data_IF_339061639434
#
_entry.id   IF_339061639434
#
_cell.length_a   1.000
_cell.length_b   1.000
_cell.length_c   1.000
_cell.angle_alpha   90.00
_cell.angle_beta   90.00
_cell.angle_gamma   90.00
#
_symmetry.space_group_name_H-M   'P 1'
#
loop_
_entity.id
_entity.type
_entity.pdbx_description
1 polymer ?
#
# COMPACT_ATOMS: atom_id res chain seq x y z
N UNK A 1 -44.41 -28.70 42.68
CA UNK A 1 -43.44 -29.28 43.05
C UNK A 1 -42.45 -30.32 42.52
N UNK A 2 -41.34 -30.00 41.59
CA UNK A 2 -40.34 -30.79 40.69
C UNK A 2 -41.05 -31.25 39.46
N UNK A 3 -39.62 -31.51 38.84
CA UNK A 3 -38.63 -30.62 37.90
C UNK A 3 -38.10 -31.21 36.95
N UNK A 4 -37.91 -30.42 36.12
CA UNK A 4 -36.83 -30.96 34.36
C UNK A 4 -37.43 -32.52 34.25
N UNK A 5 -36.72 -32.83 32.89
CA UNK A 5 -36.02 -31.54 31.48
C UNK A 5 -36.47 -33.07 30.55
N UNK A 6 -36.52 -32.46 29.05
CA UNK A 6 -36.33 -33.13 27.41
C UNK A 6 -36.21 -34.20 27.67
N UNK A 7 -36.75 -34.49 26.31
CA UNK A 7 -36.00 -35.02 25.36
C UNK A 7 -37.56 -35.97 24.30
N UNK A 8 -37.72 -34.95 23.24
CA UNK A 8 -38.15 -35.32 22.34
C UNK A 8 -39.14 -34.20 21.12
N UNK A 9 -37.85 -33.80 20.27
CA UNK A 9 -38.19 -33.38 18.93
C UNK A 9 -37.03 -33.34 18.13
N UNK A 10 -37.02 -34.72 18.07
CA UNK A 10 -36.41 -35.06 16.63
C UNK A 10 -36.86 -34.92 15.36
N UNK A 11 -36.80 -34.81 14.28
CA UNK A 11 -37.03 -34.85 12.30
C UNK A 11 -38.10 -33.99 12.55
N UNK A 12 -37.42 -33.29 11.39
CA UNK A 12 -37.90 -32.96 10.05
C UNK A 12 -37.31 -32.06 9.21
N UNK A 13 -36.87 -32.43 8.34
CA UNK A 13 -36.36 -31.73 7.15
C UNK A 13 -35.04 -31.09 6.90
N UNK A 14 -33.79 -31.62 6.88
CA UNK A 14 -32.45 -31.02 6.28
C UNK A 14 -32.31 -31.91 4.86
N UNK A 15 -32.71 -31.81 4.09
CA UNK A 15 -32.74 -31.94 2.31
C UNK A 15 -32.70 -31.06 1.64
N UNK A 16 -31.61 -30.03 1.71
CA UNK A 16 -31.00 -28.99 0.68
C UNK A 16 -30.01 -28.95 0.38
N UNK A 17 -29.46 -29.22 -0.52
CA UNK A 17 -28.48 -28.59 -1.63
C UNK A 17 -27.04 -28.31 -1.42
N UNK A 18 -26.48 -29.58 -1.42
CA UNK A 18 -25.24 -29.34 -1.47
C UNK A 18 -24.64 -28.71 -3.46
N UNK A 19 -25.05 -27.52 -3.07
CA UNK A 19 -24.76 -26.54 -4.45
C UNK A 19 -22.86 -26.28 -4.17
N UNK A 20 -22.39 -26.85 -4.77
CA UNK A 20 -20.62 -26.62 -5.19
C UNK A 20 -21.13 -25.35 -5.84
N UNK A 21 -20.74 -24.40 -5.34
CA UNK A 21 -20.24 -22.94 -6.25
C UNK A 21 -18.84 -23.26 -6.39
N UNK A 22 -18.29 -23.61 -7.56
CA UNK A 22 -17.81 -24.19 -8.09
C UNK A 22 -16.71 -21.96 -8.18
N UNK A 23 -16.32 -21.70 -7.41
CA UNK A 23 -15.81 -20.14 -7.54
C UNK A 23 -15.20 -19.98 -8.99
N UNK A 24 -16.10 -19.04 -9.84
CA UNK A 24 -15.81 -19.23 -11.31
C UNK A 24 -15.24 -18.31 -11.47
N UNK A 25 -13.70 -18.07 -11.53
CA UNK A 25 -12.87 -17.07 -11.70
C UNK A 25 -13.26 -15.94 -12.55
N UNK A 26 -13.68 -14.72 -12.08
CA UNK A 26 -14.32 -13.27 -12.83
C UNK A 26 -13.18 -13.78 -14.14
N UNK A 27 -14.32 -13.92 -15.33
CA UNK A 27 -13.93 -13.53 -17.21
C UNK A 27 -12.90 -12.37 -17.35
N UNK A 28 -12.71 -11.54 -17.01
CA UNK A 28 -11.58 -10.72 -16.44
C UNK A 28 -10.62 -10.88 -15.99
N UNK A 29 -10.07 -11.64 -15.00
CA UNK A 29 -9.01 -12.09 -14.94
C UNK A 29 -7.59 -12.75 -15.40
N UNK A 30 -8.98 -13.55 -16.21
CA UNK A 30 -8.20 -14.34 -17.45
C UNK A 30 -7.75 -13.77 -18.41
N UNK A 31 -8.59 -12.35 -18.90
CA UNK A 31 -8.25 -11.47 -19.78
C UNK A 31 -7.13 -10.60 -19.77
N UNK A 32 -6.58 -10.17 -18.58
CA UNK A 32 -5.44 -9.60 -18.52
C UNK A 32 -4.18 -10.29 -18.24
N UNK A 33 -4.34 -11.48 -17.78
CA UNK A 33 -3.39 -12.69 -17.40
C UNK A 33 -2.91 -13.07 -19.02
N UNK A 34 -4.28 -13.44 -19.86
CA UNK A 34 -3.87 -13.74 -20.61
C UNK A 34 -3.24 -12.94 -22.06
N UNK A 35 -3.48 -11.04 -21.89
CA UNK A 35 -2.86 -10.43 -22.82
C UNK A 35 -1.40 -10.05 -22.16
N UNK A 36 -0.70 -10.74 -21.01
CA UNK A 36 0.18 -10.27 -20.64
C UNK A 36 1.51 -11.57 -21.47
N UNK A 37 1.14 -12.15 -21.49
CA UNK A 37 1.45 -13.99 -21.88
C UNK A 37 1.87 -14.19 -23.19
N UNK A 38 1.74 -13.70 -23.90
CA UNK A 38 1.05 -13.96 -25.59
C UNK A 38 2.02 -12.83 -26.53
N UNK A 39 2.93 -12.12 -25.61
CA UNK A 39 3.30 -10.92 -26.81
C UNK A 39 5.37 -11.10 -26.07
N UNK A 40 6.01 -12.03 -26.40
CA UNK A 40 7.20 -12.42 -25.82
C UNK A 40 7.93 -13.01 -27.23
N UNK A 41 8.36 -12.01 -28.01
CA UNK A 41 8.81 -12.79 -28.96
C UNK A 41 9.65 -11.33 -30.06
N UNK A 42 10.75 -10.75 -29.43
CA UNK A 42 12.09 -10.60 -29.28
C UNK A 42 13.08 -9.23 -28.58
N UNK A 43 14.22 -9.35 -28.73
CA UNK A 43 15.36 -9.42 -27.26
C UNK A 43 16.51 -8.42 -27.39
N UNK A 44 15.99 -7.32 -26.49
CA UNK A 44 17.67 -7.02 -25.61
C UNK A 44 17.11 -6.14 -24.65
N UNK A 45 15.72 -5.75 -24.03
CA UNK A 45 15.86 -5.29 -23.04
C UNK A 45 15.02 -6.12 -22.12
N UNK A 46 14.59 -7.10 -21.73
CA UNK A 46 14.23 -8.27 -21.71
C UNK A 46 14.69 -9.05 -20.37
N UNK A 47 15.68 -8.54 -20.21
CA UNK A 47 16.84 -9.00 -18.87
C UNK A 47 17.13 -8.47 -17.45
N UNK A 48 16.42 -7.09 -17.42
CA UNK A 48 16.10 -6.43 -15.96
C UNK A 48 14.45 -6.89 -15.31
N UNK A 49 13.91 -8.02 -15.94
CA UNK A 49 12.50 -8.45 -15.34
C UNK A 49 13.12 -9.11 -13.59
N UNK A 50 12.67 -8.16 -13.19
CA UNK A 50 12.76 -9.16 -11.67
C UNK A 50 13.69 -9.13 -10.40
N UNK A 51 14.74 -10.53 -11.13
CA UNK A 51 15.69 -11.01 -9.93
C UNK A 51 16.50 -10.89 -10.12
N UNK A 52 17.26 -10.16 -10.92
CA UNK A 52 19.18 -9.63 -10.41
C UNK A 52 19.22 -8.14 -10.36
N UNK A 53 18.81 -7.35 -9.50
CA UNK A 53 19.87 -5.95 -8.62
C UNK A 53 20.69 -6.59 -8.00
N UNK A 54 21.11 -7.39 -8.05
CA UNK A 54 22.13 -8.19 -6.68
C UNK A 54 23.40 -7.12 -7.15
N UNK A 55 23.77 -6.90 -8.65
CA UNK A 55 25.00 -6.51 -9.34
C UNK A 55 25.26 -4.61 -9.01
N UNK A 56 26.45 -4.39 -8.63
CA UNK A 56 25.96 -2.82 -8.67
C UNK A 56 26.15 -2.44 -10.21
N UNK A 57 26.83 -2.72 -11.55
CA UNK A 57 26.52 -3.22 -13.11
C UNK A 57 25.31 -2.83 -13.31
N UNK A 58 24.58 -3.46 -12.72
CA UNK A 58 22.84 -3.90 -13.16
C UNK A 58 21.88 -2.63 -12.99
N UNK A 59 22.07 -2.58 -11.56
CA UNK A 59 21.74 -1.40 -10.99
C UNK A 59 21.86 0.50 -11.51
N UNK A 60 23.34 0.51 -11.96
CA UNK A 60 23.89 1.25 -13.03
C UNK A 60 23.57 1.41 -14.42
N UNK A 61 22.89 0.13 -14.68
CA UNK A 61 22.48 0.30 -16.52
C UNK A 61 21.24 0.45 -16.30
N UNK A 62 20.10 -0.03 -15.07
CA UNK A 62 18.79 0.38 -15.25
C UNK A 62 18.66 1.63 -14.49
N UNK A 63 19.18 2.67 -13.85
CA UNK A 63 19.55 3.74 -13.56
C UNK A 63 19.64 4.56 -15.03
N UNK A 64 20.85 4.66 -15.66
CA UNK A 64 21.21 5.12 -16.97
C UNK A 64 19.85 4.93 -17.68
N UNK A 65 19.27 3.70 -17.88
CA UNK A 65 17.97 3.57 -18.92
C UNK A 65 17.10 4.56 -18.57
N UNK A 66 16.92 4.30 -17.29
CA UNK A 66 15.22 5.66 -16.48
C UNK A 66 16.04 6.71 -17.09
N UNK A 67 17.38 7.45 -16.87
CA UNK A 67 17.57 8.56 -17.10
C UNK A 67 17.51 9.11 -19.01
N UNK A 68 17.74 7.83 -19.46
CA UNK A 68 17.77 7.95 -20.87
C UNK A 68 16.37 7.99 -21.79
N UNK A 69 14.99 7.52 -20.91
CA UNK A 69 14.04 7.70 -21.21
C UNK A 69 12.98 9.33 -20.90
N UNK A 70 13.84 9.77 -20.03
CA UNK A 70 13.47 11.27 -19.59
C UNK A 70 13.76 12.20 -20.99
N UNK A 71 14.78 11.71 -21.75
CA UNK A 71 15.78 12.84 -22.58
C UNK A 71 14.46 12.31 -24.00
N UNK A 72 13.60 11.66 -23.73
CA UNK A 72 12.80 11.03 -25.13
C UNK A 72 11.46 11.37 -25.05
N UNK A 73 11.77 12.69 -25.92
CA UNK A 73 10.04 13.52 -25.95
C UNK A 73 8.79 12.56 -26.48
N UNK A 74 7.72 13.10 -26.08
CA UNK A 74 6.69 12.27 -25.88
C UNK A 74 5.85 11.89 -27.06
N UNK A 75 6.04 10.38 -27.69
CA UNK A 75 5.40 9.60 -28.47
C UNK A 75 4.55 8.43 -27.48
N UNK A 76 3.48 8.67 -27.15
CA UNK A 76 2.66 7.64 -26.20
C UNK A 76 2.81 6.39 -26.70
N UNK A 77 3.84 5.52 -25.88
CA UNK A 77 4.11 4.06 -26.57
C UNK A 77 3.87 3.36 -25.47
N UNK A 78 2.72 2.42 -25.93
CA UNK A 78 2.16 1.64 -24.53
C UNK A 78 3.30 0.52 -24.31
N UNK A 79 4.21 -0.38 -24.95
CA UNK A 79 5.48 -0.90 -24.71
C UNK A 79 6.16 -0.23 -23.02
N UNK A 80 6.58 1.36 -23.49
CA UNK A 80 7.03 2.17 -22.64
C UNK A 80 6.31 2.49 -21.26
N UNK A 81 5.02 2.67 -21.72
CA UNK A 81 4.36 2.56 -20.31
C UNK A 81 4.00 1.49 -19.36
N UNK A 82 3.96 0.30 -20.05
CA UNK A 82 4.03 -1.34 -19.49
C UNK A 82 5.22 -1.39 -18.59
N UNK A 83 6.50 -0.78 -19.45
CA UNK A 83 7.80 -0.76 -18.81
C UNK A 83 8.00 -0.06 -17.35
N UNK A 84 7.41 0.90 -17.61
CA UNK A 84 7.75 2.26 -16.54
C UNK A 84 6.72 1.67 -15.60
N UNK A 85 5.84 1.21 -15.75
CA UNK A 85 4.40 0.65 -14.90
C UNK A 85 5.26 -0.63 -14.02
N UNK A 86 5.69 -1.34 -14.48
CA UNK A 86 6.41 -2.66 -13.99
C UNK A 86 7.72 -2.34 -13.33
N UNK A 87 8.34 -1.60 -13.64
CA UNK A 87 9.53 -0.68 -12.55
C UNK A 87 8.87 0.19 -11.86
N UNK A 88 8.16 0.79 -11.45
CA UNK A 88 7.01 0.88 -10.53
C UNK A 88 6.67 0.41 -9.55
N UNK A 89 6.21 -0.83 -9.79
CA UNK A 89 6.26 -1.82 -9.21
C UNK A 89 6.83 -2.86 -8.63
N UNK A 90 8.43 -2.87 -9.34
CA UNK A 90 9.64 -3.42 -8.85
C UNK A 90 10.08 -2.91 -7.43
N UNK A 91 10.39 -1.08 -8.16
CA UNK A 91 10.89 0.02 -6.64
C UNK A 91 9.76 -0.10 -5.75
N UNK A 92 8.36 -0.40 -5.57
CA UNK A 92 7.75 -0.82 -4.67
C UNK A 92 8.00 -1.55 -3.75
N UNK A 93 8.65 -3.09 -4.39
CA UNK A 93 8.59 -4.00 -3.62
C UNK A 93 9.93 -3.71 -3.23
N UNK A 94 11.04 -2.77 -3.52
CA UNK A 94 12.59 -2.41 -2.64
C UNK A 94 12.04 -1.55 -1.87
N UNK A 95 10.99 -1.05 -1.55
CA UNK A 95 10.62 0.23 -0.81
C UNK A 95 10.98 1.25 -0.94
N UNK A 96 11.36 1.59 -2.44
CA UNK A 96 12.09 2.98 -3.19
C UNK A 96 10.40 3.59 -3.46
N UNK A 97 9.89 4.03 -2.86
CA UNK A 97 8.55 4.97 -2.77
C UNK A 97 8.65 5.74 -4.24
N UNK A 98 9.49 7.23 -3.46
CA UNK A 98 9.60 8.01 -4.16
C UNK A 98 10.26 7.87 -5.72
N UNK A 99 10.95 6.82 -6.27
CA UNK A 99 11.11 6.33 -7.52
C UNK A 99 10.05 5.36 -8.34
N UNK A 100 9.44 4.93 -7.29
CA UNK A 100 8.44 4.09 -7.85
C UNK A 100 7.17 4.93 -8.44
N UNK A 101 6.83 6.24 -7.49
CA UNK A 101 5.73 7.12 -7.99
C UNK A 101 6.49 7.95 -9.02
N UNK A 102 7.90 8.13 -9.02
CA UNK A 102 8.24 8.99 -10.26
C UNK A 102 7.98 8.31 -11.29
N UNK A 103 8.15 7.07 -11.41
CA UNK A 103 7.85 5.77 -12.84
C UNK A 103 6.43 5.40 -12.93
N UNK A 104 5.74 5.31 -11.74
CA UNK A 104 4.22 5.47 -12.23
C UNK A 104 3.36 6.94 -13.00
N UNK A 105 3.99 8.09 -12.44
CA UNK A 105 3.66 9.29 -12.89
C UNK A 105 3.62 9.45 -14.46
N UNK A 106 4.79 8.93 -14.98
CA UNK A 106 5.27 8.66 -16.81
C UNK A 106 4.06 8.00 -17.34
N UNK A 107 3.03 7.58 -16.29
CA UNK A 107 1.95 6.13 -17.44
C UNK A 107 1.20 6.75 -16.64
N UNK A 108 1.16 7.60 -16.39
CA UNK A 108 -0.44 8.20 -15.95
C UNK A 108 -0.41 9.50 -17.23
N UNK A 109 -1.51 9.95 -17.61
CA UNK A 109 -2.13 10.93 -18.64
C UNK A 109 -2.65 11.62 -18.00
N UNK A 110 -1.87 13.20 -17.64
CA UNK A 110 -2.63 14.40 -17.33
C UNK A 110 -3.05 15.19 -18.12
N UNK A 111 -4.64 15.46 -18.16
CA UNK A 111 -5.45 16.57 -18.79
C UNK A 111 -4.36 17.30 -18.30
N UNK A 112 -3.95 18.30 -19.38
CA UNK A 112 -2.84 19.56 -19.32
C UNK A 112 -3.15 20.50 -18.08
N UNK A 113 -3.94 20.19 -17.15
CA UNK A 113 -4.27 21.52 -17.06
C UNK A 113 -4.35 21.67 -15.37
N UNK A 114 -3.93 19.93 -14.73
CA UNK A 114 -4.11 19.58 -13.42
C UNK A 114 -2.67 19.82 -12.43
N UNK A 115 -1.79 19.33 -13.10
CA UNK A 115 -0.38 19.17 -12.04
C UNK A 115 0.22 20.04 -13.02
N UNK A 116 1.31 21.04 -12.52
CA UNK A 116 2.25 21.19 -13.52
C UNK A 116 3.13 20.53 -13.86
N UNK A 117 3.66 20.79 -15.31
CA UNK A 117 4.48 20.02 -15.99
C UNK A 117 6.03 19.62 -15.72
N UNK A 118 5.68 20.25 -14.20
CA UNK A 118 7.44 19.97 -14.08
C UNK A 118 7.77 18.49 -14.23
N UNK A 119 9.19 17.95 -14.64
CA UNK A 119 9.31 17.38 -15.03
C UNK A 119 9.77 16.23 -13.39
N UNK A 120 9.09 14.95 -12.91
CA UNK A 120 9.65 14.10 -11.87
C UNK A 120 10.79 13.30 -12.36
N UNK A 121 11.96 14.31 -12.57
CA UNK A 121 13.32 13.73 -12.91
C UNK A 121 13.98 12.87 -12.14
N UNK A 122 14.50 11.95 -12.98
CA UNK A 122 15.43 10.67 -12.27
C UNK A 122 17.06 11.11 -11.98
N UNK A 123 17.65 11.35 -10.88
CA UNK A 123 18.88 12.06 -10.33
C UNK A 123 19.64 10.82 -9.63
N UNK A 124 20.87 11.56 -9.31
CA UNK A 124 21.73 10.98 -8.37
C UNK A 124 21.52 10.38 -7.45
N UNK A 125 20.30 11.39 -6.44
CA UNK A 125 19.99 11.11 -5.40
C UNK A 125 18.88 10.05 -5.12
N UNK A 126 18.19 9.56 -6.61
CA UNK A 126 17.93 7.74 -7.02
C UNK A 126 18.36 6.48 -6.86
N UNK A 127 19.44 7.06 -7.09
CA UNK A 127 20.49 6.34 -7.65
C UNK A 127 21.61 5.62 -6.31
N UNK A 128 21.64 6.67 -5.47
CA UNK A 128 22.01 6.49 -4.27
C UNK A 128 21.26 5.84 -3.10
N UNK A 129 19.58 6.20 -3.47
CA UNK A 129 18.71 5.42 -3.13
C UNK A 129 18.59 3.89 -3.03
N UNK A 130 18.67 3.86 -4.37
CA UNK A 130 18.57 2.29 -4.51
C UNK A 130 19.60 1.65 -4.34
N UNK A 131 20.99 2.13 -4.25
CA UNK A 131 22.18 0.96 -3.81
C UNK A 131 22.19 0.71 -1.97
N UNK A 132 21.42 1.83 -1.52
CA UNK A 132 21.36 1.83 0.36
C UNK A 132 20.25 0.69 0.03
N UNK A 133 19.43 0.94 -0.46
CA UNK A 133 17.72 -0.01 -0.33
C UNK A 133 18.30 -1.54 -0.37
N UNK A 134 19.42 -1.65 -1.26
CA UNK A 134 19.64 -3.22 -1.90
C UNK A 134 20.34 -4.03 -0.96
N UNK A 135 21.05 -2.96 -0.37
CA UNK A 135 21.91 -3.33 0.82
C UNK A 135 21.33 -3.73 2.01
N UNK A 136 20.64 -2.67 2.28
CA UNK A 136 19.36 -3.11 3.78
C UNK A 136 18.32 -4.50 3.83
N UNK A 137 17.55 -4.61 2.44
CA UNK A 137 16.85 -5.41 2.19
C UNK A 137 17.36 -6.93 1.47
N UNK A 138 18.61 -6.91 1.44
CA UNK A 138 19.39 -8.07 0.89
C UNK A 138 18.42 -8.76 -0.63
N UNK A 139 18.52 -10.33 -0.11
CA UNK A 139 17.83 -11.23 -1.47
C UNK A 139 15.80 -11.06 -0.85
N UNK A 140 15.90 -11.08 0.18
CA UNK A 140 14.62 -11.49 1.13
C UNK A 140 14.05 -9.68 1.30
N UNK A 141 13.23 -9.57 0.38
CA UNK A 141 12.31 -8.24 0.41
C UNK A 141 11.09 -8.55 1.54
N UNK A 142 10.70 -9.55 1.90
CA UNK A 142 9.32 -9.81 2.66
C UNK A 142 10.31 -9.73 4.24
N UNK A 143 11.83 -9.74 4.45
CA UNK A 143 11.97 -10.24 5.77
C UNK A 143 11.35 -8.21 6.62
N UNK A 144 10.75 -8.85 7.66
CA UNK A 144 9.96 -7.47 8.51
C UNK A 144 10.93 -7.13 9.42
N UNK A 145 11.20 -6.20 9.14
CA UNK A 145 11.87 -5.17 10.09
C UNK A 145 10.76 -4.79 11.18
N UNK A 146 11.06 -4.35 12.18
CA UNK A 146 10.11 -3.64 13.53
C UNK A 146 10.18 -2.10 13.33
N UNK A 147 9.42 -1.89 12.63
CA UNK A 147 8.61 -0.20 13.25
C UNK A 147 9.14 0.31 14.47
N UNK A 148 9.61 1.36 14.49
CA UNK A 148 10.45 2.26 15.57
C UNK A 148 9.69 3.33 15.97
N UNK A 149 9.21 3.71 17.06
CA UNK A 149 7.98 5.02 17.67
C UNK A 149 8.69 6.24 16.81
N UNK A 150 7.79 6.77 16.41
CA UNK A 150 8.49 8.51 15.77
C UNK A 150 7.23 9.68 16.20
N UNK A 151 7.41 10.64 16.48
CA UNK A 151 6.61 11.25 17.21
C UNK A 151 5.83 12.12 15.59
N UNK A 152 4.49 12.39 16.12
CA UNK A 152 3.90 13.55 15.24
C UNK A 152 4.76 14.76 14.57
N UNK A 153 5.44 15.31 15.48
CA UNK A 153 6.06 16.30 14.95
C UNK A 153 7.70 16.28 13.96
N UNK A 154 7.91 15.08 14.22
CA UNK A 154 9.26 14.42 13.18
C UNK A 154 8.38 13.92 11.84
N UNK A 155 7.06 13.48 11.83
CA UNK A 155 6.50 13.26 10.55
C UNK A 155 6.33 14.56 9.88
N UNK A 156 5.39 15.77 10.34
CA UNK A 156 5.51 16.46 9.55
C UNK A 156 6.39 17.42 9.45
N UNK A 157 7.73 17.45 10.43
CA UNK A 157 8.60 18.36 10.13
C UNK A 157 9.33 17.68 8.89
N UNK A 158 9.27 16.24 8.14
CA UNK A 158 9.94 15.76 7.59
C UNK A 158 9.94 16.51 6.12
N UNK A 159 8.55 16.85 6.16
CA UNK A 159 8.18 17.80 5.05
C UNK A 159 8.49 19.37 5.00
N UNK A 160 9.10 19.97 6.01
CA UNK A 160 9.47 21.31 6.30
C UNK A 160 11.10 21.24 6.08
N UNK A 161 11.18 21.10 4.74
CA UNK A 161 12.76 20.94 4.34
C UNK A 161 13.27 22.31 3.63
N UNK A 162 12.26 23.77 4.15
CA UNK A 162 12.22 24.68 3.03
C UNK A 162 12.31 24.74 1.70
N UNK A 163 11.87 23.60 0.69
CA UNK A 163 11.49 23.47 -0.55
C UNK A 163 10.36 23.92 -1.69
N UNK A 164 10.38 24.18 -2.33
CA UNK A 164 9.33 24.52 -3.07
C UNK A 164 8.53 23.30 -3.62
N UNK A 165 7.48 22.71 -3.34
CA UNK A 165 7.20 21.36 -4.14
C UNK A 165 6.40 21.90 -5.28
N UNK A 166 6.15 20.32 -6.14
CA UNK A 166 5.48 20.47 -6.89
C UNK A 166 4.81 19.14 -7.34
N UNK A 167 5.25 18.04 -6.44
CA UNK A 167 3.65 16.98 -6.45
C UNK A 167 4.35 16.21 -4.99
N UNK A 168 2.56 15.62 -4.76
CA UNK A 168 2.36 15.20 -3.60
C UNK A 168 2.35 13.62 -4.22
N UNK A 169 1.86 12.91 -3.26
CA UNK A 169 1.95 11.31 -3.21
C UNK A 169 1.35 10.75 -1.57
N UNK A 170 0.07 9.82 -2.26
CA UNK A 170 0.14 8.87 -0.87
C UNK A 170 -0.17 7.07 -1.46
N UNK A 171 0.75 6.68 -0.65
CA UNK A 171 0.70 5.24 -0.96
C UNK A 171 0.33 4.53 0.40
N UNK A 172 -1.00 4.44 0.32
CA UNK A 172 -1.88 2.93 1.43
C UNK A 172 -1.05 1.67 1.33
N UNK A 173 -0.90 1.44 2.58
CA UNK A 173 -0.04 -0.39 2.59
C UNK A 173 -0.59 -1.52 3.67
N UNK A 174 -1.37 -2.71 3.23
CA UNK A 174 -1.67 -3.64 4.30
C UNK A 174 -0.60 -4.53 4.32
N UNK A 175 -0.16 -5.17 5.20
CA UNK A 175 0.42 -6.64 5.82
C UNK A 175 -1.19 -7.16 6.07
N UNK A 176 -1.36 -8.17 5.23
CA UNK A 176 -2.17 -9.14 5.80
C UNK A 176 -1.30 -10.16 7.31
N UNK A 177 -1.95 -10.71 8.31
CA UNK A 177 -1.33 -11.74 8.91
C UNK A 177 -1.01 -13.16 8.46
N UNK A 178 -1.64 -13.44 7.67
CA UNK A 178 -1.13 -14.33 6.45
C UNK A 178 -2.16 -13.92 5.33
N UNK A 179 -0.45 -13.69 4.03
CA UNK A 179 -0.65 -12.91 3.11
C UNK A 179 -1.59 -13.59 1.98
N UNK A 180 -2.10 -13.04 1.21
CA UNK A 180 -3.90 -13.89 0.58
C UNK A 180 -4.93 -13.84 1.13
N UNK A 181 -4.93 -14.03 2.43
CA UNK A 181 -6.09 -14.76 3.35
C UNK A 181 -6.85 -13.69 4.17
N UNK A 182 -8.33 -13.71 4.66
CA UNK A 182 -9.15 -13.41 5.38
C UNK A 182 -8.69 -13.46 7.02
N UNK A 183 -7.57 -14.17 6.90
CA UNK A 183 -7.19 -14.59 8.29
C UNK A 183 -6.61 -13.45 9.44
N UNK A 184 -7.69 -12.99 10.62
CA UNK A 184 -7.12 -11.31 10.79
C UNK A 184 -6.08 -11.80 12.31
N UNK A 185 -5.82 -12.90 12.31
CA UNK A 185 -4.39 -13.29 13.32
C UNK A 185 -4.15 -14.43 12.95
N UNK A 186 -2.86 -14.58 12.65
CA UNK A 186 -2.15 -16.13 13.22
C UNK A 186 -1.28 -15.57 14.59
N UNK A 187 -1.53 -16.11 15.52
CA UNK A 187 -0.15 -16.00 16.94
C UNK A 187 -0.58 -14.96 16.99
N UNK A 188 0.32 -13.76 17.67
CA UNK A 188 0.28 -12.71 17.89
C UNK A 188 -0.08 -11.61 17.00
N UNK A 189 0.50 -11.98 15.48
CA UNK A 189 0.40 -11.35 14.68
C UNK A 189 -0.79 -10.79 13.89
N UNK A 190 -1.32 -9.44 14.35
CA UNK A 190 -2.88 -8.99 13.61
C UNK A 190 -2.43 -8.38 12.25
N UNK A 191 -1.54 -7.88 11.77
CA UNK A 191 -1.44 -7.68 10.39
C UNK A 191 -1.31 -6.15 10.51
N UNK A 192 -1.35 -5.32 10.20
CA UNK A 192 -0.79 -3.70 10.37
C UNK A 192 -1.59 -3.07 8.65
N UNK A 193 -2.03 -1.89 8.63
CA UNK A 193 -2.11 -1.11 8.09
C UNK A 193 -1.44 0.52 8.45
N UNK A 194 -0.72 0.79 7.12
CA UNK A 194 0.49 1.71 7.14
C UNK A 194 -0.11 3.06 5.94
N UNK A 195 0.62 4.19 5.64
CA UNK A 195 0.46 5.13 4.78
C UNK A 195 2.04 5.70 4.54
N UNK A 196 2.57 5.59 3.17
CA UNK A 196 3.67 6.63 3.15
C UNK A 196 3.11 7.88 2.40
N UNK A 197 3.87 9.25 2.65
CA UNK A 197 3.78 10.66 2.21
C UNK A 197 5.09 11.03 1.42
N UNK A 198 5.11 11.59 0.34
CA UNK A 198 5.73 12.10 -0.63
C UNK A 198 5.49 13.15 -0.74
N UNK A 199 6.90 14.25 -0.81
CA UNK A 199 6.56 15.87 -1.28
C UNK A 199 8.14 14.99 -2.32
N UNK A 200 7.43 16.04 -3.40
CA UNK A 200 8.29 15.95 -4.58
C UNK A 200 8.67 17.90 -4.81
N UNK A 201 10.12 18.33 -4.62
CA UNK A 201 10.60 19.66 -4.70
C UNK A 201 10.95 19.80 -6.66
N UNK A 202 11.28 21.11 -6.38
CA UNK A 202 11.39 21.90 -7.77
C UNK A 202 12.82 21.43 -8.16
N UNK A 203 13.80 21.22 -7.09
CA UNK A 203 15.09 20.73 -7.30
C UNK A 203 15.14 19.44 -7.37
N UNK A 204 14.06 18.62 -7.64
CA UNK A 204 13.95 17.20 -7.98
C UNK A 204 15.01 16.19 -6.73
N UNK A 205 14.48 17.24 -5.87
CA UNK A 205 14.75 16.38 -4.47
C UNK A 205 13.02 15.89 -3.92
N UNK A 206 13.41 15.01 -2.53
CA UNK A 206 11.74 14.81 -2.07
C UNK A 206 11.92 14.22 -0.51
N UNK A 207 10.89 15.06 -0.03
CA UNK A 207 10.40 14.23 1.31
C UNK A 207 9.83 13.08 1.35
N UNK A 208 9.95 11.83 2.14
CA UNK A 208 9.30 11.05 2.23
C UNK A 208 9.46 10.33 3.58
N UNK A 209 8.06 9.82 3.66
CA UNK A 209 7.89 9.06 4.99
C UNK A 209 6.99 8.14 5.38
N UNK A 210 7.53 6.75 6.04
CA UNK A 210 6.23 5.76 5.63
C UNK A 210 5.78 5.65 7.43
N UNK A 211 4.44 5.53 7.76
CA UNK A 211 4.18 5.56 9.20
C UNK A 211 2.79 4.93 9.35
N UNK A 212 2.63 4.22 10.44
CA UNK A 212 1.16 3.65 10.95
C UNK A 212 0.96 4.15 11.99
N UNK A 213 -0.09 3.71 12.63
CA UNK A 213 -1.00 4.39 13.95
C UNK A 213 -0.95 2.75 15.23
N UNK A 214 -0.69 2.73 15.63
CA UNK A 214 0.16 1.59 16.49
C UNK A 214 -0.74 2.21 18.02
N UNK A 215 -0.82 0.66 18.95
CA UNK A 215 -1.24 1.07 20.39
C UNK A 215 0.29 1.00 21.37
N UNK A 216 0.03 1.74 22.08
CA UNK A 216 1.11 1.96 22.91
C UNK A 216 0.90 0.69 24.19
N UNK A 217 1.63 -0.11 24.55
CA UNK A 217 1.53 -1.28 25.08
C UNK A 217 1.50 -0.83 26.58
N UNK A 218 0.71 -0.40 27.25
CA UNK A 218 0.36 0.23 28.81
C UNK A 218 0.44 -1.21 29.42
N UNK A 219 -0.27 -2.00 29.05
CA UNK A 219 0.06 -3.82 29.66
C UNK A 219 0.00 -4.94 28.89
N UNK A 220 0.15 -6.12 29.70
CA UNK A 220 -0.04 -7.39 28.34
C UNK A 220 -1.35 -7.45 27.87
N UNK A 221 -2.25 -6.76 28.19
CA UNK A 221 -3.75 -7.01 27.15
C UNK A 221 -4.00 -6.12 26.54
N UNK A 222 -3.22 -4.83 26.38
CA UNK A 222 -3.89 -3.85 25.68
C UNK A 222 -3.61 -3.74 24.26
N UNK A 223 -5.30 -3.38 23.71
CA UNK A 223 -5.40 -3.52 22.38
C UNK A 223 -5.64 -4.59 22.26
N UNK A 224 -6.19 -5.96 22.85
CA UNK A 224 -6.71 -7.32 22.66
C UNK A 224 -8.32 -7.17 22.71
N UNK A 225 -8.94 -8.10 22.28
CA UNK A 225 -10.54 -7.86 22.35
C UNK A 225 -10.84 -7.84 23.80
N UNK A 226 -10.27 -8.73 25.03
CA UNK A 226 -10.63 -8.05 26.02
C UNK A 226 -10.71 -6.42 26.73
N UNK A 227 -9.39 -6.04 26.32
CA UNK A 227 -9.05 -4.38 27.12
C UNK A 227 -8.47 -3.91 25.49
N UNK A 228 -9.39 -3.61 24.98
CA UNK A 228 -9.34 -3.19 23.13
C UNK A 228 -9.21 -1.78 23.17
N UNK A 229 -9.04 -1.31 24.08
CA UNK A 229 -8.43 0.39 24.16
C UNK A 229 -7.22 0.57 24.95
N UNK A 230 -6.19 1.49 24.50
CA UNK A 230 -4.82 2.01 25.38
C UNK A 230 -4.46 3.19 24.46
N UNK A 231 -3.70 3.67 25.47
CA UNK A 231 -2.63 4.81 24.35
C UNK A 231 -2.05 4.63 23.45
N UNK A 232 -1.87 5.69 22.37
CA UNK A 232 -1.54 5.26 21.13
C UNK A 232 0.33 5.90 20.59
N UNK A 233 0.68 5.61 19.55
CA UNK A 233 1.94 6.13 19.11
C UNK A 233 1.93 5.61 17.18
N UNK A 234 2.92 6.61 17.13
CA UNK A 234 3.22 6.55 15.75
C UNK A 234 4.27 5.54 15.60
N UNK A 235 5.01 4.96 14.65
CA UNK A 235 5.92 4.26 14.10
C UNK A 235 6.41 4.54 12.87
N UNK A 236 7.54 4.78 12.54
CA UNK A 236 8.21 4.67 11.25
C UNK A 236 8.04 3.12 10.46
N UNK A 237 7.60 2.80 9.34
CA UNK A 237 7.00 2.25 8.97
C UNK A 237 7.72 2.18 7.77
N UNK A 238 9.07 2.66 7.68
CA UNK A 238 9.79 2.76 6.36
C UNK A 238 10.34 1.78 5.35
N UNK A 239 11.00 1.11 6.50
CA UNK A 239 11.56 -0.41 6.39
C UNK A 239 10.49 -1.52 7.14
N UNK A 240 9.03 -1.37 6.80
CA UNK A 240 8.08 -2.56 7.21
C UNK A 240 7.32 -3.04 5.65
N UNK A 241 7.42 -4.51 5.86
CA UNK A 241 6.86 -5.31 4.73
C UNK A 241 5.38 -5.25 4.84
N UNK A 242 5.26 -5.30 3.42
CA UNK A 242 3.58 -5.62 3.07
C UNK A 242 3.51 -6.19 1.92
N UNK A 243 1.82 -6.69 1.90
CA UNK A 243 1.60 -7.30 0.82
C UNK A 243 1.11 -6.57 -0.18
N UNK A 244 0.51 -5.97 0.24
CA UNK A 244 -0.88 -4.92 -0.75
C UNK A 244 -0.79 -3.49 -0.45
N UNK A 245 -0.30 -3.17 -1.82
CA UNK A 245 0.02 -1.47 -2.04
C UNK A 245 -1.24 -0.99 -2.84
N UNK A 246 -1.97 0.15 -2.49
CA UNK A 246 -2.31 1.25 -3.45
C UNK A 246 -1.97 2.62 -3.61
N UNK A 247 -1.49 3.20 -4.30
CA UNK A 247 -0.96 4.72 -4.61
C UNK A 247 -1.92 5.57 -5.38
N UNK A 248 -1.22 7.05 -5.14
CA UNK A 248 -2.05 7.87 -6.38
C UNK A 248 -1.16 9.44 -6.21
N UNK A 249 -0.97 9.96 -6.75
CA UNK A 249 -1.01 11.90 -6.70
C UNK A 249 -2.09 11.97 -6.01
N UNK A 250 -1.71 13.42 -5.30
CA UNK A 250 -2.95 13.86 -4.63
C UNK A 250 -2.40 15.41 -4.68
N UNK A 251 -3.37 16.28 -4.52
CA UNK A 251 -3.65 17.72 -4.57
C UNK A 251 -2.35 18.32 -3.13
N UNK A 252 -1.71 19.35 -3.19
CA UNK A 252 -1.05 19.99 -1.81
C UNK A 252 -2.04 19.88 -0.64
N UNK A 253 -3.67 20.39 -0.88
CA UNK A 253 -4.54 20.23 0.31
C UNK A 253 -5.04 19.17 0.51
N UNK A 254 -5.03 17.95 -0.36
CA UNK A 254 -5.18 16.52 0.54
C UNK A 254 -3.65 15.88 1.16
N UNK A 255 -2.56 16.45 0.59
CA UNK A 255 -1.90 16.05 1.52
C UNK A 255 -1.65 16.91 2.75
N UNK A 256 -1.78 18.35 3.22
CA UNK A 256 -2.33 19.15 3.99
C UNK A 256 -3.15 18.53 5.23
N UNK A 257 -4.35 18.03 4.33
CA UNK A 257 -5.18 17.41 5.47
C UNK A 257 -4.46 15.67 5.79
N UNK A 258 -4.05 15.48 5.69
CA UNK A 258 -3.36 14.10 6.03
C UNK A 258 -2.53 14.21 6.91
N UNK A 259 -1.76 15.44 6.89
CA UNK A 259 -0.90 15.84 7.61
C UNK A 259 -1.66 16.51 9.34
N UNK A 260 -2.42 16.94 9.00
CA UNK A 260 -3.38 17.42 9.81
C UNK A 260 -4.48 16.52 10.81
N UNK A 261 -4.66 15.13 9.88
CA UNK A 261 -5.51 13.94 10.58
C UNK A 261 -3.87 13.41 11.11
N UNK A 262 -2.77 13.13 10.91
CA UNK A 262 -1.88 12.49 11.78
C UNK A 262 -1.62 13.48 13.08
N UNK A 263 -1.74 14.82 13.32
CA UNK A 263 -1.80 15.30 14.09
C UNK A 263 -3.05 15.27 15.40
N UNK A 264 -4.24 15.05 14.74
CA UNK A 264 -5.11 14.31 15.50
C UNK A 264 -5.11 13.16 16.58
N UNK A 265 -4.63 12.75 15.66
CA UNK A 265 -4.46 11.40 15.92
C UNK A 265 -3.40 10.73 16.68
N UNK A 266 -2.28 12.26 17.04
CA UNK A 266 -1.57 11.87 18.32
C UNK A 266 -2.02 12.16 19.54
N UNK A 267 -3.29 12.43 19.55
CA UNK A 267 -4.15 12.69 21.16
C UNK A 267 -5.33 11.96 21.43
N UNK A 268 -5.50 10.80 20.11
CA UNK A 268 -6.90 9.64 19.92
C UNK A 268 -6.26 8.44 20.85
N UNK A 269 -6.82 7.86 21.56
CA UNK A 269 -6.83 6.50 21.94
C UNK A 269 -6.47 5.41 20.84
N UNK A 270 -5.78 4.30 21.02
CA UNK A 270 -6.07 2.99 20.49
C UNK A 270 -7.42 2.26 20.23
N UNK A 271 -7.84 2.17 19.63
CA UNK A 271 -9.28 1.35 20.19
C UNK A 271 -9.08 0.13 19.25
N UNK A 272 -9.13 -1.44 19.50
CA UNK A 272 -8.71 -2.19 18.85
C UNK A 272 -10.64 -2.70 17.58
N UNK A 273 -10.95 -2.53 17.88
CA UNK A 273 -12.50 -2.65 17.08
C UNK A 273 -13.09 -1.02 16.43
N UNK A 274 -12.89 0.05 16.63
CA UNK A 274 -13.37 1.22 16.82
C UNK A 274 -12.47 2.74 16.13
N UNK A 275 -10.99 2.30 16.25
CA UNK A 275 -10.10 3.54 16.52
C UNK A 275 -8.94 2.61 16.03
N UNK A 276 -8.17 2.01 14.86
CA UNK A 276 -7.15 1.45 14.92
C UNK A 276 -5.97 1.59 13.95
N UNK A 277 -5.08 0.89 13.16
CA UNK A 277 -4.40 1.04 11.95
C UNK A 277 -4.96 1.14 10.75
N UNK A 278 -5.70 0.27 10.69
CA UNK A 278 -6.72 -0.10 9.43
C UNK A 278 -7.67 1.45 9.40
N UNK A 279 -8.40 2.30 10.65
CA UNK A 279 -9.01 3.04 10.58
C UNK A 279 -8.54 4.14 10.53
N UNK A 280 -7.03 4.70 10.54
CA UNK A 280 -6.22 5.55 10.55
C UNK A 280 -5.58 5.58 8.81
N UNK A 281 -5.25 4.18 8.59
CA UNK A 281 -5.08 4.55 7.07
C UNK A 281 -6.49 4.68 5.97
N UNK A 282 -7.70 4.24 6.45
CA UNK A 282 -8.62 4.61 5.78
C UNK A 282 -8.89 5.77 5.39
N UNK A 283 -9.15 6.70 6.94
CA UNK A 283 -9.27 7.81 6.83
C UNK A 283 -8.38 8.73 6.02
N UNK A 284 -7.00 8.49 5.98
CA UNK A 284 -5.90 9.35 4.74
C UNK A 284 -6.22 8.86 3.94
N UNK A 285 -6.58 7.64 3.53
CA UNK A 285 -6.98 7.01 1.80
C UNK A 285 -7.92 7.63 0.96
N UNK A 286 -9.49 8.33 2.16
CA UNK A 286 -10.46 8.78 1.94
C UNK A 286 -10.08 10.16 1.88
N UNK A 287 -8.90 10.96 2.68
CA UNK A 287 -8.68 12.10 2.28
C UNK A 287 -8.05 12.46 1.05
N UNK A 288 -6.92 11.04 0.46
CA UNK A 288 -6.17 11.45 -0.55
C UNK A 288 -7.24 11.19 -1.87
N UNK A 289 -8.07 11.29 -1.33
CA UNK A 289 -9.50 10.66 -2.60
C UNK A 289 -9.06 9.04 -2.93
N UNK A 290 -9.39 8.15 -2.21
CA UNK A 290 -8.81 6.64 -2.57
C UNK A 290 -9.58 6.30 -1.47
N UNK A 291 -11.01 5.28 -2.46
CA UNK A 291 -11.83 5.01 -1.30
C UNK A 291 -11.48 3.13 -1.30
N UNK A 292 -11.57 2.76 -0.43
CA UNK A 292 -11.26 1.38 -0.17
C UNK A 292 -12.85 0.88 0.74
N UNK A 293 -13.09 -0.56 -0.08
CA UNK A 293 -14.66 -0.96 0.48
C UNK A 293 -14.50 -2.52 1.18
N UNK A 294 -15.54 -3.16 1.87
CA UNK A 294 -15.37 -4.20 2.40
C UNK A 294 -14.21 -4.25 3.64
N UNK A 295 -13.97 -3.71 4.05
CA UNK A 295 -12.53 -3.69 5.08
C UNK A 295 -12.63 -4.32 6.55
N UNK A 296 -13.87 -4.55 6.82
CA UNK A 296 -14.38 -5.04 7.98
C UNK A 296 -14.65 -6.87 8.28
N UNK A 297 -14.01 -6.95 9.75
CA UNK A 297 -14.15 -8.48 9.77
C UNK A 297 -14.26 -8.89 11.07
N UNK A 298 -14.58 -9.91 11.85
CA UNK A 298 -15.32 -9.82 13.21
C UNK A 298 -14.07 -10.98 13.69
N UNK A 299 -13.48 -11.11 15.00
CA UNK A 299 -13.18 -12.08 16.06
C UNK A 299 -14.07 -11.87 17.46
N UNK A 300 -13.28 -12.83 18.13
CA UNK A 300 -14.01 -13.21 19.50
C UNK A 300 -14.18 -11.92 20.37
N UNK A 301 -15.27 -11.21 20.57
CA UNK A 301 -15.58 -10.26 21.50
C UNK A 301 -15.35 -8.32 20.63
N UNK A 302 -15.45 -8.98 19.41
CA UNK A 302 -14.84 -7.53 18.38
C UNK A 302 -15.06 -8.07 16.93
N UNK A 303 -15.34 -6.59 16.58
CA UNK A 303 -15.34 -6.42 15.18
C UNK A 303 -15.13 -5.05 14.88
N UNK A 304 -14.05 -4.78 13.34
CA UNK A 304 -13.84 -3.60 13.25
C UNK A 304 -12.89 -3.67 11.70
N UNK A 305 -12.77 -2.37 11.49
CA UNK A 305 -11.86 -2.69 10.21
C UNK A 305 -10.22 -3.32 10.32
N UNK A 306 -10.01 -4.64 9.35
CA UNK A 306 -8.58 -5.14 10.13
C UNK A 306 -8.23 -5.26 8.61
N UNK A 307 -6.68 -5.04 8.78
CA UNK A 307 -5.69 -5.70 7.65
C UNK A 307 -5.65 -7.17 6.88
N UNK A 308 -6.32 -7.82 7.47
CA UNK A 308 -6.58 -9.00 6.89
C UNK A 308 -8.21 -8.85 5.56
N UNK A 309 -8.89 -8.16 6.21
CA UNK A 309 -9.83 -7.92 5.48
C UNK A 309 -9.27 -6.81 4.84
N UNK A 310 -9.16 -5.99 4.61
CA UNK A 310 -8.65 -4.54 3.83
C UNK A 310 -7.58 -5.19 2.71
N UNK A 311 -6.54 -6.37 2.87
CA UNK A 311 -5.90 -6.95 1.83
C UNK A 311 -6.79 -7.62 0.92
N UNK A 312 -7.94 -8.44 1.62
CA UNK A 312 -8.64 -9.28 1.22
C UNK A 312 -9.47 -8.67 -0.05
N UNK A 313 -9.70 -6.78 0.31
CA UNK A 313 -10.81 -5.81 -0.52
C UNK A 313 -10.18 -5.84 -2.01
N UNK A 314 -8.42 -5.40 -1.39
CA UNK A 314 -7.47 -4.66 -2.47
C UNK A 314 -7.32 -6.04 -3.40
N UNK A 315 -7.06 -7.33 -2.68
CA UNK A 315 -6.81 -8.34 -3.68
C UNK A 315 -8.05 -8.29 -5.07
N UNK A 316 -9.54 -7.90 -4.07
CA UNK A 316 -11.07 -8.78 -4.73
C UNK A 316 -11.07 -6.98 -5.53
N UNK A 317 -10.35 -5.94 -6.21
CA UNK A 317 -10.80 -4.76 -6.76
C UNK A 317 -11.42 -3.92 -6.26
N UNK A 318 -11.71 -3.81 -4.54
CA UNK A 318 -12.72 -3.53 -4.08
C UNK A 318 -11.69 -1.90 -3.47
N UNK A 319 -11.35 -0.85 -4.20
CA UNK A 319 -11.36 0.29 -4.22
C UNK A 319 -11.17 1.15 -5.76
N UNK A 320 -11.34 2.13 -5.48
CA UNK A 320 -11.47 3.55 -6.96
C UNK A 320 -11.09 4.50 -6.30
N UNK A 321 -10.57 4.96 -7.41
CA UNK A 321 -10.10 6.51 -7.38
C UNK A 321 -11.56 7.14 -7.45
N UNK A 322 -11.27 8.10 -6.01
CA UNK A 322 -12.73 8.71 -6.18
C UNK A 322 -13.35 10.38 -6.88
N UNK A 323 -11.87 10.35 -7.81
CA UNK A 323 -11.81 10.92 -8.89
C UNK A 323 -12.10 10.95 -10.22
N UNK A 324 -12.16 9.76 -10.08
CA UNK A 324 -12.85 9.02 -11.41
C UNK A 324 -13.75 8.12 -11.70
N UNK A 325 -13.87 7.50 -10.02
CA UNK A 325 -14.88 6.59 -9.79
C UNK A 325 -14.48 5.25 -10.30
N UNK A 326 -12.97 4.67 -10.76
CA UNK A 326 -12.80 3.71 -11.36
C UNK A 326 -11.11 3.35 -10.73
N UNK A 327 -10.57 2.64 -11.63
CA UNK A 327 -9.25 2.34 -11.23
C UNK A 327 -8.10 2.92 -11.85
N UNK A 328 -8.81 3.90 -12.55
CA UNK A 328 -7.64 5.04 -13.42
C UNK A 328 -7.00 6.23 -12.69
N UNK A 329 -5.19 5.94 -12.83
CA UNK A 329 -4.37 6.86 -12.03
C UNK A 329 -4.10 6.21 -10.58
N UNK A 330 -4.36 5.00 -10.61
CA UNK A 330 -4.16 4.43 -9.05
C UNK A 330 -2.68 3.48 -9.67
N UNK A 331 -1.74 3.68 -8.99
CA UNK A 331 -0.69 2.43 -8.82
C UNK A 331 -1.03 0.94 -8.28
N UNK A 332 -0.75 0.21 -8.55
CA UNK A 332 -1.46 -1.26 -7.68
C UNK A 332 -0.51 -2.07 -7.81
N UNK A 333 0.05 -2.67 -6.74
CA UNK A 333 0.97 -3.56 -6.29
C UNK A 333 0.31 -4.47 -5.79
N UNK A 334 -0.14 -6.38 -5.82
CA UNK A 334 -0.48 -7.02 -5.10
C UNK A 334 0.78 -8.10 -5.00
N UNK A 335 1.65 -8.13 -3.97
CA UNK A 335 2.34 -9.35 -3.70
C UNK A 335 1.54 -10.30 -2.91
N UNK A 336 1.30 -10.87 -4.14
CA UNK A 336 0.45 -12.69 -3.39
C UNK A 336 1.24 -13.81 -3.46
#
# INVERSE_FOLDING_TARGET
MNFRFYLLFLLFCICYLTSTVKAQSPVYLTAVEKKLRNVTSKPEVAETTDDNLSKPQQRKRLMAYLKGIEAADVNYNQARVRHLYRLANLFTKLRLYPLAMKCFFKTIQFDADSISTGNLSITSVDDSALEKQVDLLGPDTNKEIKSKAISCDKIVNTFNDGKTAIAYALIFHVKQPVRGKPRIFKFANTGHTFITLIKYNSDSTYASISFGFYPKKDNLLSATPILPSTSSTFKDDSEHAWDEVVGKFISKRRFCKILALTQQYNNVAYHLSKNNCTDFGLKAAALAGLDIWDTKGSWPLGSGNNPAFTGQSIIGGKFDNADTGDTKDLLINLNN
#
